data_IF_304676206669
#
_entry.id   IF_304676206669
#
_cell.length_a   1.000
_cell.length_b   1.000
_cell.length_c   1.000
_cell.angle_alpha   90.00
_cell.angle_beta   90.00
_cell.angle_gamma   90.00
#
_symmetry.space_group_name_H-M   'P 1'
#
loop_
_entity.id
_entity.type
_entity.pdbx_description
1 polymer ?
#
# COMPACT_ATOMS: atom_id res chain seq x y z
N UNK A 1 -22.52 -3.90 -1.78
CA UNK A 1 -21.44 -3.67 -1.05
C UNK A 1 -20.09 -4.58 -0.32
N UNK A 2 -20.54 -5.67 0.27
CA UNK A 2 -19.81 -6.88 0.10
C UNK A 2 -18.86 -7.38 -0.87
N UNK A 3 -19.14 -7.06 -2.23
CA UNK A 3 -19.08 -7.13 -3.03
C UNK A 3 -17.39 -6.47 -3.75
N UNK A 4 -17.73 -5.26 -3.13
CA UNK A 4 -16.54 -4.44 -3.98
C UNK A 4 -15.54 -4.48 -3.00
N UNK A 5 -15.86 -4.90 -1.35
CA UNK A 5 -14.77 -5.28 -0.57
C UNK A 5 -13.47 -6.58 -1.34
N UNK A 6 -14.47 -7.67 -1.16
CA UNK A 6 -14.06 -8.71 -1.71
C UNK A 6 -12.79 -8.50 -3.18
N UNK A 7 -13.62 -7.68 -3.62
CA UNK A 7 -12.38 -7.06 -5.29
C UNK A 7 -11.53 -6.31 -5.07
N UNK A 8 -11.56 -5.30 -4.06
CA UNK A 8 -10.48 -4.58 -3.06
C UNK A 8 -9.15 -5.38 -2.80
N UNK A 9 -9.45 -6.63 -1.77
CA UNK A 9 -8.93 -7.29 -1.03
C UNK A 9 -7.60 -8.06 -2.28
N UNK A 10 -8.73 -8.57 -3.07
CA UNK A 10 -8.05 -9.76 -4.14
C UNK A 10 -7.36 -9.12 -4.93
N UNK A 11 -7.94 -7.42 -5.74
CA UNK A 11 -7.06 -6.89 -6.26
C UNK A 11 -5.79 -6.17 -5.34
N UNK A 12 -5.31 -5.95 -4.37
CA UNK A 12 -4.93 -5.37 -3.16
C UNK A 12 -3.82 -6.57 -3.13
N UNK A 13 -4.19 -7.45 -3.14
CA UNK A 13 -3.28 -8.73 -2.76
C UNK A 13 -2.61 -9.40 -4.44
N UNK A 14 -3.02 -9.13 -5.47
CA UNK A 14 -2.29 -9.09 -6.56
C UNK A 14 -1.19 -8.20 -7.21
N UNK A 15 -1.39 -7.16 -6.08
CA UNK A 15 -0.43 -6.07 -6.78
C UNK A 15 0.69 -6.09 -5.59
N UNK A 16 0.22 -6.09 -4.20
CA UNK A 16 1.28 -6.41 -3.55
C UNK A 16 2.01 -7.79 -4.05
N UNK A 17 1.45 -9.05 -4.34
CA UNK A 17 2.51 -10.27 -5.15
C UNK A 17 3.05 -9.38 -6.28
N UNK A 18 2.37 -8.51 -6.97
CA UNK A 18 3.42 -8.18 -8.44
C UNK A 18 4.46 -7.52 -7.77
N UNK A 19 4.61 -6.26 -6.47
CA UNK A 19 5.75 -5.81 -6.19
C UNK A 19 6.46 -6.97 -5.65
N UNK A 20 5.93 -7.85 -5.06
CA UNK A 20 7.14 -8.47 -4.38
C UNK A 20 7.93 -9.69 -5.35
N UNK A 21 6.94 -9.57 -6.53
CA UNK A 21 7.81 -10.82 -7.39
C UNK A 21 8.56 -9.59 -8.04
N UNK A 22 8.33 -8.09 -8.06
CA UNK A 22 9.27 -7.40 -8.79
C UNK A 22 10.92 -6.95 -7.65
N UNK A 23 10.14 -7.09 -6.37
CA UNK A 23 11.45 -7.42 -5.26
C UNK A 23 12.58 -8.66 -5.55
N UNK A 24 12.06 -9.41 -6.02
CA UNK A 24 12.86 -10.94 -5.70
C UNK A 24 13.84 -10.72 -6.55
N UNK A 25 13.07 -10.29 -7.99
CA UNK A 25 14.07 -9.95 -9.15
C UNK A 25 14.89 -9.20 -9.69
N UNK A 26 14.73 -7.78 -8.99
CA UNK A 26 15.29 -6.38 -9.10
C UNK A 26 16.23 -6.32 -7.75
N UNK A 27 16.10 -7.03 -6.60
CA UNK A 27 16.39 -6.67 -4.94
C UNK A 27 16.07 -5.26 -4.69
N UNK A 28 14.99 -4.57 -5.31
CA UNK A 28 15.60 -2.80 -5.30
C UNK A 28 14.42 -2.84 -3.74
N UNK A 29 14.89 -2.15 -2.66
CA UNK A 29 13.68 -2.00 -1.90
C UNK A 29 12.94 -1.01 -1.67
N UNK A 30 12.70 -0.44 -2.84
CA UNK A 30 11.31 0.71 -3.24
C UNK A 30 10.48 -0.66 -3.35
N UNK A 31 10.85 -1.54 -4.31
CA UNK A 31 9.87 -2.63 -4.36
C UNK A 31 8.92 -3.52 -3.40
N UNK A 32 9.81 -4.27 -1.99
CA UNK A 32 9.23 -4.65 -1.41
C UNK A 32 8.72 -3.76 -0.21
N UNK A 33 8.93 -2.15 -0.21
CA UNK A 33 8.07 -1.07 0.90
C UNK A 33 6.76 -0.78 -0.11
N UNK A 34 6.47 -0.68 -1.46
CA UNK A 34 5.44 -0.57 -2.18
C UNK A 34 4.57 -2.07 -1.46
N UNK A 35 5.10 -3.23 -1.56
CA UNK A 35 4.56 -4.35 -1.58
C UNK A 35 4.05 -4.67 -0.17
N UNK A 36 4.77 -4.13 0.70
CA UNK A 36 4.37 -4.05 2.28
C UNK A 36 3.55 -3.18 2.57
N UNK A 37 3.40 -1.62 1.60
CA UNK A 37 2.30 -0.77 2.07
C UNK A 37 1.02 -1.09 1.13
N UNK A 38 1.02 -1.85 0.18
CA UNK A 38 -0.41 -2.64 -0.22
C UNK A 38 -1.28 -3.42 0.46
N UNK A 39 -0.45 -4.20 1.40
CA UNK A 39 -0.72 -4.79 2.55
C UNK A 39 -1.63 -4.20 3.74
N UNK A 40 -1.19 -3.43 3.94
CA UNK A 40 -1.85 -2.13 4.89
C UNK A 40 -3.72 -2.21 5.29
N UNK A 41 -4.13 -1.79 3.55
CA UNK A 41 -5.32 -1.46 3.80
C UNK A 41 -6.35 -2.46 3.33
N UNK A 42 -5.42 -3.42 2.90
CA UNK A 42 -6.04 -5.44 2.83
C UNK A 42 -6.39 -5.50 4.66
N UNK A 43 -5.21 -5.52 5.01
CA UNK A 43 -5.00 -5.91 6.89
C UNK A 43 -6.40 -5.25 7.33
N UNK A 44 -6.56 -3.73 7.42
CA UNK A 44 -7.48 -3.02 7.64
C UNK A 44 -8.73 -3.11 7.14
N UNK A 45 -9.36 -3.19 6.37
CA UNK A 45 -10.33 -3.92 5.77
C UNK A 45 -10.67 -5.35 5.99
N UNK A 46 -9.82 -6.31 6.41
CA UNK A 46 -10.18 -7.75 6.99
C UNK A 46 -10.47 -7.04 8.19
N UNK A 47 -9.67 -6.59 9.11
CA UNK A 47 -10.17 -6.27 10.21
C UNK A 47 -11.59 -5.54 10.37
N UNK A 48 -11.90 -4.72 9.66
CA UNK A 48 -13.11 -4.16 9.70
C UNK A 48 -14.35 -5.41 9.43
N UNK A 49 -14.10 -6.14 8.53
CA UNK A 49 -15.16 -7.01 8.25
C UNK A 49 -15.68 -7.42 9.25
N UNK A 50 -14.32 -7.99 10.30
CA UNK A 50 -14.45 -8.84 11.52
C UNK A 50 -15.12 -8.43 12.64
N UNK A 51 -14.82 -6.95 12.47
CA UNK A 51 -16.05 -6.23 14.03
C UNK A 51 -16.13 -5.45 13.91
N UNK A 52 -17.11 -4.93 12.50
CA UNK A 52 -17.91 -4.55 12.13
C UNK A 52 -19.52 -4.81 11.21
N UNK A 53 -20.63 -4.37 12.26
CA UNK A 53 -21.78 -4.96 12.09
C UNK A 53 -23.06 -4.45 11.42
N UNK A 54 -22.45 -3.43 11.22
CA UNK A 54 -23.38 -2.44 11.17
C UNK A 54 -23.17 -0.73 11.32
N UNK A 55 -22.32 0.03 11.62
CA UNK A 55 -22.09 1.52 11.46
C UNK A 55 -20.87 1.98 11.93
N UNK A 56 -20.01 0.86 11.74
CA UNK A 56 -18.36 1.46 11.80
C UNK A 56 -17.54 1.71 10.75
N UNK A 57 -17.78 2.54 10.18
CA UNK A 57 -17.77 3.41 9.14
C UNK A 57 -17.46 4.84 8.80
N UNK A 58 -16.15 5.30 9.57
CA UNK A 58 -15.64 6.43 9.92
C UNK A 58 -14.57 5.30 8.67
N UNK A 59 -14.09 5.96 7.90
CA UNK A 59 -13.45 5.93 6.44
C UNK A 59 -11.95 6.08 6.84
N UNK A 60 -11.22 5.27 7.72
CA UNK A 60 -9.98 5.25 8.65
C UNK A 60 -8.89 5.44 6.95
N UNK A 61 -9.39 4.25 6.41
CA UNK A 61 -8.80 3.72 5.08
C UNK A 61 -8.61 5.86 4.36
N UNK A 62 -9.17 6.52 4.53
CA UNK A 62 -9.34 7.93 3.44
C UNK A 62 -8.94 9.01 4.54
N UNK A 63 -8.89 8.58 6.08
CA UNK A 63 -8.33 9.85 6.46
C UNK A 63 -6.45 9.13 6.97
N UNK A 64 -6.48 8.30 7.28
CA UNK A 64 -5.34 7.65 7.63
C UNK A 64 -4.29 7.19 7.13
N UNK A 65 -4.98 5.89 6.53
CA UNK A 65 -3.89 4.90 5.54
C UNK A 65 -3.49 5.40 4.43
N UNK A 66 -4.64 6.15 3.22
CA UNK A 66 -4.09 6.60 2.16
C UNK A 66 -3.56 7.82 2.34
N UNK A 67 -3.29 8.88 3.20
CA UNK A 67 -2.63 9.97 3.65
C UNK A 67 -1.21 9.64 3.80
N UNK A 68 -0.84 8.03 4.90
CA UNK A 68 0.05 7.79 4.86
C UNK A 68 0.87 6.96 4.11
N UNK A 69 -0.06 5.91 3.21
CA UNK A 69 0.84 6.00 2.03
C UNK A 69 1.36 6.65 1.02
N UNK A 70 0.10 7.76 0.73
CA UNK A 70 1.08 8.60 -0.34
C UNK A 70 2.08 9.50 0.48
N UNK A 71 2.25 9.63 1.35
CA UNK A 71 3.23 10.65 2.89
C UNK A 71 4.49 9.56 2.27
N UNK A 72 3.96 7.99 2.24
CA UNK A 72 5.51 7.51 2.47
C UNK A 72 6.14 7.20 0.86
N UNK A 73 5.30 7.16 0.03
CA UNK A 73 5.57 7.15 -1.10
C UNK A 73 6.43 8.17 -2.19
N UNK A 74 5.53 9.32 -1.75
CA UNK A 74 6.44 10.73 -1.71
C UNK A 74 7.47 10.92 -1.49
N UNK A 75 7.94 10.52 -0.03
CA UNK A 75 8.93 10.92 0.66
C UNK A 75 10.20 9.56 0.13
N UNK A 76 9.68 8.47 -0.60
CA UNK A 76 10.86 7.58 -0.71
C UNK A 76 11.23 8.17 -2.26
N UNK A 77 10.37 8.33 -2.98
CA UNK A 77 10.24 9.08 -4.23
C UNK A 77 11.21 10.50 -4.02
N UNK A 78 10.96 10.99 -3.45
CA UNK A 78 12.11 12.19 -3.09
C UNK A 78 13.81 12.24 -2.77
N UNK A 79 13.92 10.90 -2.03
CA UNK A 79 14.80 10.16 -1.58
C UNK A 79 15.33 9.95 -2.74
N UNK A 80 15.16 9.11 -3.31
CA UNK A 80 15.58 8.73 -4.73
C UNK A 80 15.57 9.35 -5.74
N UNK A 81 14.79 10.31 -6.31
CA UNK A 81 15.31 11.49 -7.02
C UNK A 81 16.69 12.19 -6.39
N UNK A 82 16.88 12.81 -4.94
CA UNK A 82 17.76 13.63 -4.71
C UNK A 82 19.04 12.75 -5.01
N UNK A 83 19.25 11.04 -4.45
CA UNK A 83 20.25 10.59 -4.62
C UNK A 83 20.91 9.81 -6.52
N UNK A 84 19.73 10.45 -7.12
CA UNK A 84 19.97 10.06 -8.87
C UNK A 84 20.70 11.71 -8.89
N UNK A 85 20.24 12.57 -8.64
CA UNK A 85 20.30 14.05 -8.88
C UNK A 85 21.64 13.86 -8.61
N UNK A 86 22.48 13.73 -7.08
CA UNK A 86 23.82 13.58 -6.48
C UNK A 86 25.00 12.71 -8.06
N UNK A 87 24.72 11.54 -8.49
CA UNK A 87 25.29 10.79 -9.06
C UNK A 87 25.27 11.07 -10.42
N UNK A 88 24.60 12.07 -10.89
CA UNK A 88 24.69 12.69 -12.50
C UNK A 88 25.28 14.42 -12.59
N UNK A 89 25.92 14.41 -11.41
CA UNK A 89 26.66 15.59 -11.63
C UNK A 89 28.70 14.91 -11.43
#
# INVERSE_FOLDING_TARGET
>A
MIFAYFAFILAGIGVAALFQALFVKTRKPAFLVCSVLWLLPICYEIWVLNTCTGECNIRVDLLYVFPLEIGLLAGVSLIGWRAYRQHSR
#
